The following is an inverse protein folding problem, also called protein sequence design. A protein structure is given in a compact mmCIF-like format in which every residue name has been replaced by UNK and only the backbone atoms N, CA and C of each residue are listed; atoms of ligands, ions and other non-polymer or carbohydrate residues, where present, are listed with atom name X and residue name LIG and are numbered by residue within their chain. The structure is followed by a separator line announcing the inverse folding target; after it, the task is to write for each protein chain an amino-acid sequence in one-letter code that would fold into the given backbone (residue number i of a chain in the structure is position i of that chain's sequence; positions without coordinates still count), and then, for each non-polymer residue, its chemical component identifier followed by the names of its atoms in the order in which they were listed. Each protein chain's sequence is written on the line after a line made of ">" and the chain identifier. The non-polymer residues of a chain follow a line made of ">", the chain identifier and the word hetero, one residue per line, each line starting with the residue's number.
data_IF_193922028252
#
_entry.id   IF_193922028252
#
_cell.length_a   1.000
_cell.length_b   1.000
_cell.length_c   1.000
_cell.angle_alpha   90.00
_cell.angle_beta   90.00
_cell.angle_gamma   90.00
#
_symmetry.space_group_name_H-M   'P 1'
#
loop_
_entity.id
_entity.type
_entity.pdbx_description
1 polymer ?
#
# COMPACT_ATOMS: atom_id res chain seq x y z
N UNK A 1 2.05 0.00 -8.99
CA UNK A 1 0.51 -1.00 -9.24
C UNK A 1 -0.33 -0.61 -8.64
N UNK A 2 -1.07 -1.15 -7.39
CA UNK A 2 -2.15 -0.89 -7.08
C UNK A 2 -2.87 0.55 -7.01
N UNK A 3 -1.57 1.90 -6.74
CA UNK A 3 -2.49 2.93 -7.27
C UNK A 3 -2.36 3.23 -8.54
N UNK A 4 -1.83 2.71 -9.31
CA UNK A 4 -2.26 2.68 -11.17
C UNK A 4 -3.65 2.32 -11.56
N UNK A 5 -3.84 1.16 -10.99
CA UNK A 5 -4.98 0.61 -11.12
C UNK A 5 -6.25 1.33 -10.70
N UNK A 6 -5.98 1.69 -9.65
CA UNK A 6 -7.03 2.82 -8.91
C UNK A 6 -6.61 4.14 -9.61
N UNK A 7 -6.04 4.59 -10.32
CA UNK A 7 -6.06 5.23 -11.09
C UNK A 7 -6.74 5.49 -12.77
N UNK A 8 -6.73 4.59 -12.69
CA UNK A 8 -7.45 4.16 -14.25
C UNK A 8 -9.21 3.70 -14.02
N UNK A 9 -9.46 3.42 -12.59
CA UNK A 9 -10.86 3.42 -12.18
C UNK A 9 -11.12 4.62 -11.98
N UNK A 10 -10.71 5.71 -11.35
CA UNK A 10 -10.56 6.81 -11.09
C UNK A 10 -11.06 7.74 -12.41
N UNK A 11 -10.16 7.46 -13.63
CA UNK A 11 -10.39 7.81 -14.82
C UNK A 11 -11.77 7.39 -15.76
N UNK A 12 -11.77 6.00 -15.09
CA UNK A 12 -13.17 5.65 -15.67
C UNK A 12 -14.79 6.01 -15.20
N UNK A 13 -14.21 6.18 -14.23
CA UNK A 13 -15.48 7.10 -13.60
C UNK A 13 -15.59 8.74 -13.52
N UNK A 14 -14.24 9.53 -13.97
CA UNK A 14 -14.08 10.89 -14.24
C UNK A 14 -13.15 11.12 -14.85
N UNK A 15 -13.00 10.90 -16.32
CA UNK A 15 -12.64 11.26 -17.37
C UNK A 15 -11.54 12.61 -17.21
N UNK A 16 -12.46 13.91 -16.50
CA UNK A 16 -11.70 14.93 -16.32
C UNK A 16 -10.71 15.12 -14.57
N UNK A 17 -10.41 13.79 -14.13
CA UNK A 17 -9.70 13.79 -13.05
C UNK A 17 -8.02 13.99 -13.85
N UNK A 18 -7.43 15.04 -14.24
CA UNK A 18 -6.30 15.01 -15.00
C UNK A 18 -5.26 14.76 -14.22
N UNK A 19 -5.21 14.43 -12.76
CA UNK A 19 -4.06 13.95 -11.88
C UNK A 19 -4.04 12.32 -12.05
N UNK A 20 -5.26 11.60 -11.99
CA UNK A 20 -5.30 10.46 -12.00
C UNK A 20 -5.05 10.05 -13.50
N UNK A 21 -5.20 10.72 -14.86
CA UNK A 21 -4.89 10.76 -15.66
C UNK A 21 -3.63 10.73 -16.09
N UNK A 22 -2.90 11.49 -15.75
CA UNK A 22 -1.54 12.24 -16.05
C UNK A 22 -0.48 10.84 -15.41
N UNK A 23 -0.85 10.65 -14.17
CA UNK A 23 -0.13 8.98 -14.24
C UNK A 23 -0.57 8.02 -14.99
N UNK A 24 -1.70 7.68 -15.55
CA UNK A 24 -1.65 6.23 -16.67
C UNK A 24 -1.29 6.34 -17.77
N UNK A 25 -1.30 7.62 -18.30
CA UNK A 25 -1.75 8.08 -19.33
C UNK A 25 -0.27 7.16 -20.45
N UNK A 26 1.16 7.05 -19.43
CA UNK A 26 1.98 6.19 -20.09
C UNK A 26 2.03 4.87 -19.35
N UNK A 27 1.92 4.68 -18.54
CA UNK A 27 1.26 3.66 -17.79
C UNK A 27 0.76 2.79 -18.08
N UNK A 28 1.12 1.12 -18.69
CA UNK A 28 1.81 1.38 -19.34
C UNK A 28 3.07 1.92 -20.65
N UNK A 29 4.09 2.15 -21.26
CA UNK A 29 4.44 3.09 -21.30
C UNK A 29 3.95 2.82 -23.39
N UNK A 30 3.35 4.38 -23.56
CA UNK A 30 2.74 4.36 -25.00
C UNK A 30 3.60 5.24 -25.92
N UNK A 31 4.76 5.91 -25.35
CA UNK A 31 5.72 6.50 -26.17
C UNK A 31 5.00 8.10 -26.08
N UNK A 32 4.22 8.25 -24.94
CA UNK A 32 4.02 10.03 -24.94
C UNK A 32 4.72 10.55 -24.32
N UNK A 33 5.89 11.42 -24.26
CA UNK A 33 7.14 11.73 -24.18
C UNK A 33 6.48 13.22 -23.02
N UNK A 34 7.31 13.41 -22.38
CA UNK A 34 7.46 14.78 -21.61
C UNK A 34 6.99 16.01 -22.33
N UNK A 35 7.52 16.48 -23.70
CA UNK A 35 7.11 17.28 -24.20
C UNK A 35 5.93 17.35 -24.84
N UNK A 36 5.83 16.36 -25.38
CA UNK A 36 3.97 15.79 -25.78
C UNK A 36 3.12 16.09 -24.72
N UNK A 37 3.50 15.45 -23.62
CA UNK A 37 2.51 15.97 -22.21
C UNK A 37 2.49 17.82 -21.81
N UNK A 38 3.66 18.31 -22.34
CA UNK A 38 3.65 19.56 -22.22
C UNK A 38 2.50 20.52 -22.67
N UNK A 39 3.01 19.85 -24.65
CA UNK A 39 2.25 20.72 -25.31
C UNK A 39 1.01 20.43 -25.48
N UNK A 40 0.16 19.39 -24.54
CA UNK A 40 -1.26 18.74 -24.64
C UNK A 40 -1.49 20.12 -23.56
N UNK A 41 -1.22 19.50 -22.04
CA UNK A 41 -1.30 20.84 -21.25
C UNK A 41 -1.63 22.19 -21.36
N UNK A 42 -0.32 22.79 -22.20
CA UNK A 42 -0.34 24.41 -22.73
C UNK A 42 -2.03 24.72 -23.69
N UNK A 43 -2.03 22.88 -24.60
CA UNK A 43 -3.74 23.64 -25.37
C UNK A 43 -4.72 23.23 -24.58
N UNK A 44 -4.70 22.49 -23.29
CA UNK A 44 -5.60 22.43 -22.52
C UNK A 44 -6.09 23.71 -21.13
N UNK A 45 -5.07 23.79 -21.43
CA UNK A 45 -5.09 25.77 -20.29
C UNK A 45 -5.35 26.74 -21.30
N UNK A 46 -4.89 26.83 -22.46
CA UNK A 46 -5.31 27.82 -23.44
C UNK A 46 -6.61 27.78 -23.65
N UNK A 47 -7.40 26.50 -23.95
CA UNK A 47 -8.83 26.64 -23.90
C UNK A 47 -10.03 26.09 -23.25
N UNK A 48 -9.34 26.24 -21.75
CA UNK A 48 -9.55 25.84 -20.89
C UNK A 48 -10.97 24.94 -20.77
N UNK A 49 -10.17 23.74 -21.21
CA UNK A 49 -10.44 21.79 -21.66
C UNK A 49 -9.59 21.42 -20.40
N UNK A 50 -10.00 20.27 -20.24
CA UNK A 50 -9.64 19.17 -19.30
C UNK A 50 -8.54 18.45 -20.26
N UNK A 51 -7.32 17.50 -19.88
CA UNK A 51 -6.55 17.40 -20.44
C UNK A 51 -7.74 15.90 -21.36
N UNK A 52 -8.28 15.13 -20.87
CA UNK A 52 -8.88 13.92 -21.43
C UNK A 52 -9.94 14.58 -22.96
N UNK A 53 -10.50 15.60 -22.57
CA UNK A 53 -11.08 16.52 -23.97
C UNK A 53 -10.04 17.18 -25.11
N UNK A 54 -9.02 17.70 -24.44
CA UNK A 54 -8.07 17.88 -24.77
C UNK A 54 -7.02 16.80 -25.91
N UNK A 55 -7.05 15.98 -25.25
CA UNK A 55 -6.14 14.75 -25.82
C UNK A 55 -7.24 13.95 -27.02
N UNK A 56 -8.43 13.96 -26.54
CA UNK A 56 -9.97 13.55 -27.66
C UNK A 56 -10.31 14.26 -28.71
N UNK A 57 -9.77 15.70 -28.51
CA UNK A 57 -9.78 16.66 -29.91
C UNK A 57 -8.28 16.36 -30.62
N UNK A 58 -7.63 16.40 -30.24
CA UNK A 58 -5.83 16.61 -31.05
C UNK A 58 -5.52 15.05 -31.66
N UNK A 59 -6.60 13.93 -31.36
CA UNK A 59 -6.02 12.70 -31.92
C UNK A 59 -6.31 12.65 -33.22
N UNK A 60 -7.74 13.36 -33.36
CA UNK A 60 -8.14 13.98 -34.94
C UNK A 60 -7.65 15.10 -35.44
N UNK A 61 -7.06 15.92 -35.07
CA UNK A 61 -7.01 17.52 -35.38
C UNK A 61 -5.17 17.33 -36.59
N UNK A 62 -5.93 18.14 -37.29
CA UNK A 62 -4.75 17.96 -38.35
C UNK A 62 -3.90 19.08 -37.53
N UNK A 63 -4.36 19.90 -36.69
CA UNK A 63 -3.60 21.15 -36.20
C UNK A 63 -2.53 20.50 -35.41
N UNK A 64 -2.94 19.30 -34.78
CA UNK A 64 -2.28 18.82 -34.05
C UNK A 64 -0.75 18.87 -33.99
N UNK A 65 -0.02 19.16 -32.98
CA UNK A 65 1.04 19.96 -33.03
C UNK A 65 1.97 18.53 -32.46
N UNK A 66 1.72 17.42 -32.62
CA UNK A 66 2.67 16.00 -32.46
C UNK A 66 2.24 15.15 -33.58
N UNK A 67 3.32 14.30 -33.80
CA UNK A 67 3.67 13.60 -35.06
C UNK A 67 2.59 12.04 -34.87
N UNK A 68 2.26 11.51 -36.28
CA UNK A 68 1.19 10.51 -36.44
C UNK A 68 1.41 9.46 -34.94
N UNK A 69 2.58 9.06 -34.80
CA UNK A 69 2.93 7.94 -34.14
C UNK A 69 2.43 8.07 -32.21
N UNK A 70 2.53 9.89 -31.96
CA UNK A 70 1.76 10.39 -30.82
C UNK A 70 0.53 10.30 -30.74
N UNK A 71 -0.29 10.65 -31.96
CA UNK A 71 -1.74 10.46 -32.57
C UNK A 71 -2.26 9.51 -32.04
N UNK A 72 -1.91 8.17 -32.71
CA UNK A 72 -1.78 6.84 -32.75
C UNK A 72 -1.94 6.38 -31.34
N UNK A 73 -0.98 6.99 -30.28
CA UNK A 73 -1.20 6.16 -28.95
C UNK A 73 -2.11 7.14 -28.24
N UNK A 74 -2.35 8.36 -28.62
CA UNK A 74 -3.67 8.87 -27.69
C UNK A 74 -5.01 8.51 -28.30
N UNK A 75 -5.38 7.96 -29.75
CA UNK A 75 -6.19 7.28 -29.73
C UNK A 75 -6.47 5.93 -29.51
N UNK A 76 -5.30 4.88 -29.04
CA UNK A 76 -5.47 3.84 -28.41
C UNK A 76 -5.90 4.05 -26.98
N UNK A 77 -5.23 4.82 -25.93
CA UNK A 77 -5.10 5.52 -24.88
C UNK A 77 -6.77 5.81 -24.59
N UNK A 78 -7.70 6.66 -25.57
CA UNK A 78 -8.77 7.16 -25.50
C UNK A 78 -9.54 5.67 -26.06
N UNK A 79 -9.64 4.97 -26.96
CA UNK A 79 -10.52 3.88 -27.23
C UNK A 79 -10.63 2.96 -26.60
N UNK A 80 -9.18 2.78 -25.79
CA UNK A 80 -9.06 1.99 -24.30
C UNK A 80 -10.41 2.62 -23.49
N UNK A 81 -10.07 3.91 -23.11
CA UNK A 81 -10.73 4.55 -22.02
C UNK A 81 -12.31 4.40 -22.09
N UNK A 82 -13.04 4.82 -23.27
CA UNK A 82 -13.84 4.98 -23.73
C UNK A 82 -14.65 3.22 -23.94
N UNK A 83 -14.09 2.25 -24.36
CA UNK A 83 -14.09 0.69 -23.99
C UNK A 83 -14.68 0.39 -22.65
N UNK A 84 -13.61 0.51 -21.66
CA UNK A 84 -13.53 -0.09 -20.60
C UNK A 84 -15.19 1.36 -19.21
N UNK A 85 -14.70 2.00 -20.05
CA UNK A 85 -15.80 2.91 -19.35
C UNK A 85 -17.06 2.76 -19.59
N UNK A 86 -18.15 2.29 -20.44
CA UNK A 86 -19.17 2.12 -21.14
C UNK A 86 -19.20 0.17 -20.22
N UNK A 87 -18.68 -0.39 -20.08
CA UNK A 87 -18.83 -1.78 -19.51
C UNK A 87 -18.76 -1.63 -17.69
N UNK A 88 -17.89 -1.01 -17.28
CA UNK A 88 -17.87 -0.58 -15.73
C UNK A 88 -18.79 0.58 -15.06
N UNK A 89 -19.49 1.21 -16.15
CA UNK A 89 -20.97 2.19 -15.73
C UNK A 89 -22.10 1.43 -15.77
N UNK A 90 -21.73 0.26 -16.67
CA UNK A 90 -23.02 -0.38 -16.40
C UNK A 90 -23.80 -1.29 -14.91
N UNK A 91 -22.34 -1.36 -13.88
CA UNK A 91 -22.63 -1.50 -13.19
C UNK A 91 -22.31 -2.99 -12.50
N UNK A 92 -22.35 -4.23 -13.97
CA UNK A 92 -22.54 -5.27 -14.13
C UNK A 92 -20.88 -6.02 -14.47
N UNK A 93 -20.40 -6.93 -13.86
CA UNK A 93 -18.88 -7.59 -14.01
C UNK A 93 -18.45 -6.38 -14.36
N UNK A 94 -17.71 -5.36 -12.91
CA UNK A 94 -16.79 -4.45 -12.85
C UNK A 94 -15.63 -5.49 -12.65
N UNK A 95 -15.39 -6.54 -11.89
CA UNK A 95 -14.16 -6.98 -11.25
C UNK A 95 -13.66 -7.98 -12.78
N UNK A 96 -14.21 -8.55 -13.38
CA UNK A 96 -14.31 -8.73 -14.69
C UNK A 96 -14.20 -7.58 -16.44
N UNK A 97 -14.57 -6.83 -15.88
CA UNK A 97 -14.30 -5.54 -16.65
C UNK A 97 -12.87 -5.15 -16.22
N UNK A 98 -12.54 -4.64 -15.33
CA UNK A 98 -10.82 -4.37 -14.68
C UNK A 98 -9.69 -5.70 -15.05
N UNK A 99 -10.16 -6.89 -14.68
CA UNK A 99 -9.47 -8.17 -14.84
C UNK A 99 -9.16 -7.62 -16.35
N UNK A 100 -9.97 -7.78 -17.43
CA UNK A 100 -9.79 -7.28 -18.46
C UNK A 100 -8.60 -6.38 -18.76
N UNK A 101 -9.44 -5.38 -18.95
CA UNK A 101 -8.40 -4.14 -19.04
C UNK A 101 -6.90 -4.07 -18.29
N UNK A 102 -6.50 -4.84 -17.30
CA UNK A 102 -5.08 -5.14 -16.89
C UNK A 102 -4.56 -6.35 -17.91
N UNK A 103 -5.13 -6.97 -18.03
CA UNK A 103 -4.58 -7.87 -18.99
C UNK A 103 -4.32 -7.18 -20.67
N UNK A 104 -5.40 -6.31 -21.18
CA UNK A 104 -5.68 -5.47 -22.43
C UNK A 104 -4.31 -4.46 -22.36
N UNK A 105 -3.99 -3.58 -21.31
CA UNK A 105 -2.88 -2.83 -21.32
C UNK A 105 -1.56 -3.79 -20.97
N UNK A 106 -1.69 -5.26 -21.03
CA UNK A 106 -0.22 -5.78 -20.69
C UNK A 106 0.38 -5.76 -19.34
N UNK A 107 -0.22 -5.02 -18.48
CA UNK A 107 0.43 -4.68 -17.19
C UNK A 107 1.49 -5.80 -16.64
N UNK A 108 1.32 -7.05 -16.85
CA UNK A 108 2.20 -7.77 -16.58
C UNK A 108 3.77 -7.22 -17.07
N UNK A 109 3.42 -7.55 -18.66
CA UNK A 109 4.63 -7.46 -19.61
C UNK A 109 5.38 -5.65 -19.28
N UNK A 110 4.66 -4.88 -18.49
CA UNK A 110 5.19 -3.72 -17.92
C UNK A 110 5.92 -3.50 -16.59
N UNK A 111 5.42 -4.59 -16.17
CA UNK A 111 6.33 -5.01 -14.86
C UNK A 111 7.62 -5.95 -14.77
N UNK A 112 7.50 -6.47 -16.20
CA UNK A 112 8.64 -6.98 -16.65
C UNK A 112 9.63 -6.61 -16.92
N UNK A 113 9.23 -5.46 -18.15
CA UNK A 113 10.56 -4.02 -18.01
C UNK A 113 10.54 -3.33 -17.65
N UNK A 114 10.24 -3.08 -16.54
CA UNK A 114 10.30 -2.23 -15.48
C UNK A 114 11.01 -2.42 -14.34
N UNK A 115 11.08 -4.03 -13.76
CA UNK A 115 11.86 -5.03 -13.38
C UNK A 115 12.70 -5.97 -13.89
N UNK A 116 13.16 -5.97 -14.53
CA UNK A 116 14.24 -6.51 -16.08
C UNK A 116 15.37 -7.15 -15.00
N UNK A 117 15.38 -6.63 -14.00
CA UNK A 117 16.59 -7.51 -13.10
C UNK A 117 16.29 -7.95 -12.50
N UNK A 118 14.95 -8.04 -11.59
CA UNK A 118 14.35 -8.92 -10.59
C UNK A 118 12.79 -9.37 -10.71
N UNK A 119 12.73 -10.55 -11.58
CA UNK A 119 11.66 -11.43 -11.80
C UNK A 119 10.79 -11.29 -10.50
N UNK A 120 11.27 -11.70 -9.58
CA UNK A 120 10.28 -11.73 -8.60
C UNK A 120 9.60 -10.95 -7.67
N UNK A 121 10.70 -9.08 -8.06
CA UNK A 121 9.67 -8.04 -7.80
C UNK A 121 8.85 -8.04 -8.77
N UNK A 122 8.88 -8.28 -10.05
CA UNK A 122 7.23 -8.27 -11.04
C UNK A 122 6.75 -9.07 -10.24
N UNK A 123 6.68 -10.34 -10.31
CA UNK A 123 5.74 -11.17 -9.67
C UNK A 123 5.04 -10.99 -8.43
N UNK A 124 5.49 -10.31 -7.42
CA UNK A 124 5.19 -10.17 -6.59
C UNK A 124 4.26 -8.72 -6.66
N UNK A 125 4.34 -7.56 -6.93
CA UNK A 125 3.66 -6.54 -7.64
C UNK A 125 2.41 -7.48 -7.81
N UNK A 126 2.51 -8.00 -9.44
CA UNK A 126 1.68 -8.46 -9.98
C UNK A 126 0.80 -9.24 -8.90
N UNK A 127 1.21 -9.98 -8.18
CA UNK A 127 0.07 -10.87 -7.65
C UNK A 127 -0.59 -9.74 -6.23
N UNK A 128 -0.10 -8.81 -5.92
CA UNK A 128 -0.72 -7.58 -5.10
C UNK A 128 -1.98 -7.45 -6.30
N UNK A 129 -1.82 -6.77 -7.63
CA UNK A 129 -2.85 -6.45 -8.54
C UNK A 129 -3.95 -7.93 -8.14
N UNK A 130 -3.59 -9.10 -8.23
CA UNK A 130 -4.62 -10.05 -8.27
C UNK A 130 -5.82 -10.18 -7.26
N UNK A 131 -4.86 -9.75 -5.77
CA UNK A 131 -4.94 -9.83 -5.06
C UNK A 131 -6.01 -8.72 -4.69
N UNK A 132 -5.88 -7.59 -5.21
CA UNK A 132 -7.05 -6.65 -5.26
C UNK A 132 -8.11 -6.62 -6.02
N UNK A 133 -8.05 -7.55 -7.69
CA UNK A 133 -9.30 -8.13 -8.39
C UNK A 133 -9.77 -9.06 -7.32
N UNK A 134 -9.17 -9.83 -6.79
CA UNK A 134 -10.10 -10.72 -5.87
C UNK A 134 -11.04 -10.38 -5.34
N UNK A 135 -10.60 -9.09 -4.28
CA UNK A 135 -10.78 -8.32 -3.16
C UNK A 135 -12.15 -7.95 -4.23
N UNK A 136 -11.68 -7.13 -4.99
CA UNK A 136 -12.76 -6.28 -5.73
C UNK A 136 -13.97 -7.38 -6.51
N UNK A 137 -14.25 -8.51 -6.72
CA UNK A 137 -14.60 -8.90 -7.06
C UNK A 137 -15.43 -10.06 -6.24
N UNK A 138 -14.83 -10.14 -4.44
CA UNK A 138 -16.08 -10.71 -3.70
C UNK A 138 -16.74 -9.17 -3.25
N UNK A 139 -16.60 -8.28 -3.31
CA UNK A 139 -17.00 -6.78 -2.98
C UNK A 139 -18.41 -6.55 -4.08
N UNK A 140 -18.27 -6.82 -4.97
CA UNK A 140 -18.86 -6.69 -6.24
C UNK A 140 -20.52 -7.58 -6.17
N UNK A 141 -19.73 -8.68 -5.43
CA UNK A 141 -20.86 -9.81 -5.00
C UNK A 141 -21.23 -10.01 -3.97
N UNK A 142 -20.64 -9.78 -3.07
CA UNK A 142 -21.37 -8.96 -1.58
C UNK A 142 -22.73 -9.06 -1.49
N UNK A 143 -23.58 -9.67 -0.69
CA UNK A 143 -25.31 -9.53 -0.90
C UNK A 143 -25.86 -7.98 0.00
N UNK A 144 -24.40 -7.65 0.76
CA UNK A 144 -24.87 -6.77 1.67
C UNK A 144 -24.42 -5.13 0.78
N UNK A 145 -24.30 -5.53 -0.37
CA UNK A 145 -24.15 -4.51 -1.13
C UNK A 145 -25.18 -3.93 -2.21
N UNK A 146 -26.22 -3.64 -1.80
CA UNK A 146 -27.91 -3.13 -2.26
C UNK A 146 -27.47 -2.49 -3.71
N UNK A 147 -26.67 -1.83 -4.29
CA UNK A 147 -25.76 -1.25 -5.40
C UNK A 147 -24.77 -0.53 -5.46
N UNK A 148 -24.22 -1.66 -6.06
CA UNK A 148 -22.79 -1.98 -6.83
C UNK A 148 -22.60 -0.85 -7.47
N UNK A 149 -21.51 -0.36 -7.64
CA UNK A 149 -20.95 0.70 -8.77
C UNK A 149 -19.81 1.27 -8.50
N UNK A 150 -19.33 1.61 -9.61
CA UNK A 150 -18.08 2.06 -9.49
C UNK A 150 -17.44 3.05 -8.74
N UNK A 151 -18.60 4.48 -8.57
CA UNK A 151 -18.12 5.31 -7.18
C UNK A 151 -18.21 4.76 -5.94
N UNK A 152 -19.50 4.03 -5.83
CA UNK A 152 -19.15 3.05 -4.51
C UNK A 152 -17.70 2.49 -3.53
N UNK A 153 -17.89 1.75 -4.48
CA UNK A 153 -16.43 1.18 -4.42
C UNK A 153 -15.30 2.59 -4.16
N UNK A 154 -15.10 2.75 -5.47
CA UNK A 154 -14.14 4.40 -5.05
C UNK A 154 -14.04 4.91 -3.58
N UNK A 155 -15.13 5.46 -3.47
CA UNK A 155 -15.55 6.01 -1.95
C UNK A 155 -14.96 5.03 -0.78
N UNK A 156 -15.14 3.66 -0.59
CA UNK A 156 -15.00 3.10 0.16
C UNK A 156 -13.22 2.49 0.31
N UNK A 157 -12.79 2.53 -1.48
CA UNK A 157 -11.34 2.41 -1.22
C UNK A 157 -10.55 3.79 -0.48
N UNK A 158 -11.70 4.83 -0.56
CA UNK A 158 -10.73 6.39 -0.51
C UNK A 158 -10.84 6.19 1.47
N UNK A 159 -11.96 5.50 2.10
CA UNK A 159 -12.03 5.47 3.50
C UNK A 159 -11.26 4.68 3.94
N UNK A 160 -11.35 3.07 3.62
CA UNK A 160 -10.01 2.09 4.17
C UNK A 160 -8.51 2.96 4.39
N UNK A 161 -8.28 3.67 3.27
CA UNK A 161 -7.00 4.11 3.40
C UNK A 161 -6.68 5.12 4.92
N UNK A 162 -7.79 4.86 5.58
CA UNK A 162 -7.72 5.42 7.18
C UNK A 162 -7.86 4.49 8.61
N UNK A 163 -8.68 3.84 8.22
CA UNK A 163 -9.02 2.50 9.54
C UNK A 163 -10.17 2.03 8.71
N UNK A 164 -9.77 0.14 9.18
CA UNK A 164 -10.45 -0.38 9.35
C UNK A 164 -10.13 -1.87 9.10
N UNK A 165 -10.35 -2.52 10.15
CA UNK A 165 -10.58 -4.76 10.32
C UNK A 165 -11.27 -5.04 9.78
N UNK A 166 -10.12 -6.41 9.20
CA UNK A 166 -10.68 -7.34 8.33
C UNK A 166 -11.77 -7.86 9.21
N UNK A 167 -13.35 -7.80 9.31
CA UNK A 167 -13.98 -8.17 10.61
C UNK A 167 -14.90 -9.58 9.93
N UNK A 168 -13.88 -10.34 9.38
CA UNK A 168 -14.49 -11.72 8.57
C UNK A 168 -13.13 -13.21 8.86
N UNK A 169 -12.10 -12.78 9.29
CA UNK A 169 -10.94 -14.10 9.51
C UNK A 169 -10.66 -14.02 11.43
N UNK A 170 -11.05 -14.86 12.31
CA UNK A 170 -11.20 -15.12 12.81
C UNK A 170 -9.23 -16.11 13.19
N UNK A 171 -8.90 -15.55 14.56
CA UNK A 171 -7.13 -16.10 14.48
C UNK A 171 -6.11 -15.69 13.71
N UNK A 172 -6.77 -14.27 13.16
CA UNK A 172 -5.05 -13.18 12.85
C UNK A 172 -4.37 -12.64 13.96
N UNK A 173 -3.13 -12.12 13.94
CA UNK A 173 -2.50 -10.78 14.72
C UNK A 173 -2.51 -9.69 14.24
N UNK A 174 -2.86 -8.84 14.96
CA UNK A 174 -2.83 -7.64 14.69
C UNK A 174 -1.63 -6.84 14.54
N UNK A 175 -0.76 -6.51 13.90
CA UNK A 175 -0.29 -5.69 13.75
C UNK A 175 -0.05 -4.22 13.06
N UNK A 176 0.44 -3.47 13.98
CA UNK A 176 0.17 -1.92 13.87
C UNK A 176 1.10 -0.99 14.81
N UNK A 177 1.10 -0.04 14.85
CA UNK A 177 1.85 1.35 15.14
C UNK A 177 1.14 1.52 16.52
N UNK A 178 2.29 1.75 17.39
CA UNK A 178 2.00 2.33 19.00
C UNK A 178 0.27 3.43 18.72
N UNK A 179 0.69 4.76 18.08
CA UNK A 179 -0.25 5.51 17.53
C UNK A 179 -1.84 4.73 17.42
N UNK A 180 -1.97 3.42 16.65
CA UNK A 180 -3.07 3.08 15.91
C UNK A 180 -3.50 2.21 17.05
N UNK A 181 -2.76 1.90 18.04
CA UNK A 181 -3.61 0.88 19.32
C UNK A 181 -4.61 1.69 20.30
N UNK A 182 -4.81 3.16 19.94
CA UNK A 182 -4.72 3.98 20.89
C UNK A 182 -6.63 3.98 20.75
N UNK A 183 -7.00 3.18 22.17
CA UNK A 183 -8.06 3.05 22.42
C UNK A 183 -8.72 1.62 22.26
N UNK A 184 -7.64 0.87 21.63
CA UNK A 184 -7.81 -0.63 21.74
C UNK A 184 -6.96 -2.00 22.88
N UNK A 185 -7.79 -2.83 23.18
CA UNK A 185 -6.97 -3.53 24.08
C UNK A 185 -6.93 -5.09 23.80
N UNK A 186 -6.33 -6.06 24.40
CA UNK A 186 -5.66 -7.08 23.82
C UNK A 186 -5.21 -8.12 24.56
N UNK A 187 -5.37 -9.04 24.57
CA UNK A 187 -4.98 -10.14 26.02
C UNK A 187 -3.73 -10.37 25.67
N UNK A 188 -3.03 -10.74 24.71
CA UNK A 188 -1.29 -10.43 24.91
C UNK A 188 -1.06 -9.77 24.07
N UNK A 189 0.36 -8.53 24.49
CA UNK A 189 0.78 -7.48 23.67
C UNK A 189 2.40 -7.92 23.52
N UNK A 190 2.70 -7.56 22.11
CA UNK A 190 4.27 -7.59 21.98
C UNK A 190 4.72 -6.06 21.80
N UNK A 191 5.55 -5.67 21.84
CA UNK A 191 5.91 -4.22 21.85
C UNK A 191 7.48 -4.51 21.30
N UNK A 192 7.41 -4.70 19.91
CA UNK A 192 8.72 -4.85 18.82
C UNK A 192 9.60 -3.57 19.11
N UNK A 193 10.56 -3.64 19.40
CA UNK A 193 11.75 -2.75 19.26
C UNK A 193 11.94 -1.79 20.32
N UNK A 194 11.52 -2.17 21.28
CA UNK A 194 12.07 -1.18 22.97
C UNK A 194 13.43 -1.14 22.80
N UNK A 195 13.57 -0.03 22.04
CA UNK A 195 15.37 0.45 21.58
C UNK A 195 15.43 1.86 21.74
N UNK A 196 17.18 2.36 22.07
CA UNK A 196 17.24 3.86 22.01
C UNK A 196 17.10 3.95 20.74
N UNK A 197 16.69 5.35 20.44
CA UNK A 197 16.22 6.32 19.24
C UNK A 197 15.05 5.47 18.64
N UNK A 198 14.51 4.22 19.01
CA UNK A 198 13.24 4.07 18.16
C UNK A 198 12.06 4.57 19.50
N UNK A 199 12.38 4.19 20.33
CA UNK A 199 11.42 4.41 21.79
C UNK A 199 12.45 5.08 22.90
N UNK A 200 12.96 6.32 22.87
CA UNK A 200 11.79 7.44 22.55
C UNK A 200 12.34 7.28 21.41
N UNK A 201 11.63 8.17 20.24
CA UNK A 201 12.01 8.22 18.40
C UNK A 201 13.22 9.51 18.43
N UNK A 202 14.43 9.04 18.08
CA UNK A 202 15.38 10.29 18.13
C UNK A 202 14.80 11.57 17.47
N UNK A 203 14.45 11.53 16.64
CA UNK A 203 14.14 12.70 15.55
C UNK A 203 13.10 13.81 16.83
N UNK A 204 12.44 13.15 17.46
CA UNK A 204 10.98 13.69 17.91
C UNK A 204 11.90 13.98 19.10
N UNK A 205 12.92 13.82 19.71
CA UNK A 205 13.49 14.34 20.81
C UNK A 205 14.42 15.23 20.60
N UNK A 206 15.43 15.37 19.29
CA UNK A 206 16.29 16.29 18.85
C UNK A 206 15.15 17.78 18.19
N UNK A 207 14.69 17.15 17.99
CA UNK A 207 13.66 18.85 17.20
C UNK A 207 12.99 19.54 18.60
N UNK A 208 13.01 18.83 19.84
CA UNK A 208 12.29 19.48 21.13
C UNK A 208 12.38 18.31 22.30
N UNK A 209 13.65 18.99 23.60
CA UNK A 209 13.87 17.74 24.43
C UNK A 209 12.52 17.50 25.15
N UNK A 210 11.41 18.56 25.42
CA UNK A 210 10.38 18.78 25.92
C UNK A 210 9.12 17.21 24.87
N UNK A 211 9.65 16.81 23.92
CA UNK A 211 8.64 15.89 23.51
C UNK A 211 9.02 14.50 23.95
N UNK A 212 10.20 14.21 24.69
CA UNK A 212 10.31 13.45 25.60
C UNK A 212 9.15 12.71 26.55
N UNK A 213 8.88 13.92 26.93
CA UNK A 213 7.48 13.43 27.71
C UNK A 213 6.26 13.02 26.94
N UNK A 214 5.70 13.09 25.58
CA UNK A 214 5.12 13.03 24.85
C UNK A 214 5.50 11.12 24.29
N UNK A 215 6.99 10.92 24.23
CA UNK A 215 6.96 9.31 23.95
C UNK A 215 7.01 8.96 24.96
N UNK A 216 7.29 9.02 26.11
CA UNK A 216 7.19 8.70 27.32
C UNK A 216 5.43 8.15 27.32
N UNK A 217 4.58 8.83 27.37
CA UNK A 217 3.20 8.66 27.17
C UNK A 217 2.71 7.70 26.14
N UNK A 218 3.34 7.89 24.85
CA UNK A 218 3.16 6.35 23.82
C UNK A 218 3.71 5.58 24.40
N UNK A 219 4.82 5.45 25.21
CA UNK A 219 5.26 3.99 25.68
C UNK A 219 4.41 3.78 26.78
N UNK A 220 3.66 4.65 27.38
CA UNK A 220 2.44 4.23 28.31
C UNK A 220 1.27 3.83 28.28
N UNK A 221 1.05 3.88 26.93
CA UNK A 221 -0.26 3.88 26.30
C UNK A 221 -0.09 2.56 25.46
N UNK A 222 1.19 2.15 25.30
CA UNK A 222 1.77 0.98 24.63
C UNK A 222 1.51 -0.22 25.49
N UNK A 223 1.94 -0.15 26.76
CA UNK A 223 1.89 -0.81 28.19
C UNK A 223 0.93 -1.44 28.36
N UNK A 224 0.14 -0.21 28.14
CA UNK A 224 -1.55 -0.28 28.73
C UNK A 224 -2.81 -0.86 27.87
N UNK A 225 -2.10 -1.23 26.72
CA UNK A 225 -3.10 -1.80 25.50
C UNK A 225 -3.06 -3.41 26.20
N UNK A 226 -2.31 -3.90 26.93
CA UNK A 226 -2.10 -5.36 27.19
C UNK A 226 -3.16 -6.00 28.57
N UNK A 227 -3.77 -6.69 28.19
CA UNK A 227 -4.79 -7.15 29.62
C UNK A 227 -4.37 -7.75 30.57
N UNK A 228 -3.66 -8.88 30.05
CA UNK A 228 -3.01 -10.00 31.10
C UNK A 228 -1.20 -10.70 30.56
N UNK A 229 -0.78 -10.57 28.98
CA UNK A 229 0.73 -10.73 28.82
C UNK A 229 1.48 -9.22 28.30
N UNK A 230 2.50 -8.80 28.93
CA UNK A 230 3.32 -7.95 27.45
C UNK A 230 4.67 -8.43 27.48
N UNK A 231 4.96 -8.41 26.45
CA UNK A 231 6.34 -8.90 26.13
C UNK A 231 6.83 -7.34 25.13
N UNK A 232 7.72 -7.10 25.94
CA UNK A 232 8.97 -6.38 25.36
C UNK A 232 10.19 -6.61 24.88
N UNK A 233 10.33 -6.53 23.90
CA UNK A 233 11.86 -6.79 23.01
C UNK A 233 12.58 -5.93 22.08
N UNK A 234 14.09 -5.91 22.40
CA UNK A 234 14.66 -5.42 21.97
C UNK A 234 15.41 -5.94 21.45
N UNK A 235 16.76 -5.79 20.30
CA UNK A 235 17.98 -6.42 19.47
C UNK A 235 18.93 -5.74 19.95
N UNK A 236 20.20 -6.73 19.98
CA UNK A 236 21.73 -5.80 20.15
C UNK A 236 22.27 -5.23 18.79
N UNK A 237 21.95 -5.54 17.68
CA UNK A 237 21.72 -5.14 16.40
C UNK A 237 20.90 -4.87 15.38
N UNK A 238 20.28 -4.04 15.03
CA UNK A 238 19.41 -3.87 14.03
C UNK A 238 19.70 -3.61 12.28
N UNK A 239 19.65 -3.91 11.49
CA UNK A 239 19.30 -3.50 10.12
C UNK A 239 18.59 -2.80 9.38
N UNK A 240 18.99 -1.51 9.20
CA UNK A 240 18.29 -0.60 8.76
C UNK A 240 18.54 -0.22 7.63
N UNK A 241 17.96 -0.37 6.31
CA UNK A 241 17.98 -0.40 5.09
C UNK A 241 19.37 -1.41 4.43
N UNK A 242 20.68 -0.56 4.38
CA UNK A 242 21.89 -1.63 4.05
C UNK A 242 22.53 -1.68 5.31
N UNK A 243 22.77 -0.94 6.19
CA UNK A 243 23.23 -0.26 7.12
C UNK A 243 22.85 -1.39 8.54
N UNK A 244 24.22 -2.05 8.90
CA UNK A 244 23.82 -2.60 10.54
C UNK A 244 24.24 -1.71 11.51
N UNK A 245 23.47 -1.45 12.46
CA UNK A 245 23.81 -0.14 13.52
C UNK A 245 23.85 -1.24 14.93
N UNK A 246 24.14 -1.60 15.63
CA UNK A 246 24.55 -1.47 16.81
C UNK A 246 22.90 -0.73 18.06
N UNK A 247 22.12 -1.41 18.50
CA UNK A 247 20.99 -1.31 19.12
C UNK A 247 21.45 -1.29 21.12
N UNK A 248 20.88 -0.37 21.74
CA UNK A 248 20.56 -0.55 23.00
C UNK A 248 19.33 -0.82 23.75
N UNK A 249 19.00 -0.97 24.49
CA UNK A 249 17.49 -1.25 25.43
C UNK A 249 17.10 0.57 25.72
N UNK A 250 15.71 0.15 25.07
CA UNK A 250 15.33 1.42 25.78
C UNK A 250 15.43 2.43 27.46
N UNK A 251 15.82 3.16 27.34
CA UNK A 251 15.71 4.13 28.58
C UNK A 251 14.79 4.08 29.80
N UNK A 252 13.50 3.92 28.41
CA UNK A 252 12.18 3.65 29.69
C UNK A 252 11.85 2.47 30.17
N UNK A 253 12.55 1.55 29.78
CA UNK A 253 12.81 0.03 30.90
C UNK A 253 13.44 0.49 31.69
N UNK A 254 14.41 1.01 32.16
CA UNK A 254 15.23 1.76 33.33
C UNK A 254 13.90 2.32 34.28
N UNK A 255 12.79 2.68 33.60
CA UNK A 255 11.69 3.59 34.83
C UNK A 255 10.82 2.68 35.49
N UNK A 256 10.43 1.52 34.79
CA UNK A 256 9.72 0.38 35.00
C UNK A 256 10.36 -0.35 36.84
N UNK A 257 9.92 -0.40 37.79
CA UNK A 257 9.79 -0.99 38.69
C UNK A 257 10.80 -2.40 38.44
N UNK A 258 12.28 -2.45 38.93
CA UNK A 258 12.51 -3.80 38.88
C UNK A 258 11.55 -5.39 39.20
N UNK A 259 11.09 -5.31 40.25
CA UNK A 259 10.16 -6.24 40.20
C UNK A 259 8.97 -6.43 39.84
N UNK A 260 8.82 -5.46 38.64
CA UNK A 260 7.29 -6.37 37.68
C UNK A 260 8.09 -5.61 36.04
N UNK A 261 9.56 -6.58 36.25
CA UNK A 261 10.18 -6.78 34.45
C UNK A 261 11.11 -8.22 34.89
N UNK A 262 11.14 -9.03 34.14
CA UNK A 262 11.12 -10.62 33.96
C UNK A 262 12.18 -10.15 32.95
N UNK A 263 13.62 -10.15 33.07
CA UNK A 263 14.90 -10.22 31.83
C UNK A 263 15.04 -11.13 31.39
N UNK A 264 14.75 -11.82 30.22
CA UNK A 264 15.08 -12.68 29.30
C UNK A 264 16.32 -12.69 28.18
N UNK A 265 17.81 -12.50 28.79
CA UNK A 265 18.74 -12.37 27.68
C UNK A 265 19.14 -14.20 27.48
N UNK A 266 18.84 -14.28 26.20
CA UNK A 266 19.70 -15.53 25.83
C UNK A 266 21.43 -15.93 26.07
N UNK A 267 21.42 -16.47 26.62
CA UNK A 267 22.91 -16.72 26.90
C UNK A 267 23.96 -16.96 25.96
N UNK A 268 23.63 -17.06 24.84
CA UNK A 268 24.57 -17.66 23.71
C UNK A 268 23.62 -17.04 22.21
N UNK A 269 24.30 -16.37 21.21
CA UNK A 269 23.64 -16.51 20.04
C UNK A 269 23.05 -17.60 19.18
N UNK A 270 21.47 -17.75 19.05
CA UNK A 270 21.18 -18.52 18.77
C UNK A 270 21.63 -18.97 17.13
N UNK A 271 22.25 -20.08 16.61
CA UNK A 271 22.85 -20.41 15.60
C UNK A 271 21.76 -20.62 14.40
N UNK A 272 21.94 -20.26 12.57
CA UNK A 272 20.70 -19.93 12.02
C UNK A 272 20.08 -21.69 12.02
N UNK A 273 20.95 -22.77 12.25
CA UNK A 273 20.16 -24.16 11.92
C UNK A 273 19.01 -24.32 12.90
N UNK A 274 19.76 -23.77 14.21
CA UNK A 274 19.07 -24.02 15.89
C UNK A 274 17.62 -22.96 15.64
N UNK A 275 18.16 -21.97 15.00
CA UNK A 275 16.60 -20.88 14.03
C UNK A 275 15.65 -21.55 14.01
N UNK A 276 16.44 -22.26 12.52
CA UNK A 276 15.18 -23.29 11.75
C UNK A 276 14.80 -23.95 12.05
N UNK A 277 15.07 -24.44 12.62
CA UNK A 277 14.92 -26.11 13.88
C UNK A 277 13.63 -25.88 14.75
N UNK A 278 13.66 -24.28 15.13
CA UNK A 278 12.62 -23.94 16.34
C UNK A 278 11.60 -23.67 15.59
N UNK A 279 11.61 -22.89 14.46
CA UNK A 279 10.68 -22.35 13.70
C UNK A 279 10.15 -23.26 12.61
N UNK A 280 10.77 -24.57 12.24
CA UNK A 280 10.22 -25.89 11.66
C UNK A 280 9.11 -26.42 12.99
N UNK A 281 10.09 -26.67 14.24
CA UNK A 281 8.76 -27.21 15.09
C UNK A 281 7.88 -25.88 15.59
N UNK A 282 7.98 -25.13 15.55
CA UNK A 282 6.75 -23.96 15.99
C UNK A 282 5.79 -24.12 14.49
N UNK A 283 6.35 -24.04 13.38
CA UNK A 283 4.91 -24.30 12.24
C UNK A 283 4.32 -25.45 12.47
N UNK A 284 4.99 -26.89 12.78
CA UNK A 284 4.40 -28.23 12.63
C UNK A 284 3.33 -28.37 14.03
N UNK A 285 3.23 -27.45 15.12
CA UNK A 285 2.86 -27.01 16.04
C UNK A 285 1.47 -26.27 16.14
N UNK A 286 1.72 -25.27 15.25
CA UNK A 286 0.77 -24.30 14.81
C UNK A 286 -0.26 -25.01 13.66
N UNK A 287 0.55 -26.35 12.82
CA UNK A 287 -0.28 -27.10 11.96
C UNK A 287 -1.45 -27.97 12.60
N UNK A 288 -0.64 -28.88 13.50
CA UNK A 288 -1.09 -29.87 14.27
C UNK A 288 -2.49 -29.68 15.35
N UNK A 289 -2.49 -28.09 16.07
CA UNK A 289 -3.77 -27.67 16.51
C UNK A 289 -3.53 -27.63 18.42
N UNK A 290 -2.47 -27.84 18.24
CA UNK A 290 -1.70 -28.21 19.58
C UNK A 290 0.21 -27.70 19.91
#
# INVERSE_FOLDING_TARGET
>A
EIKDIIAYLRVLANPDDDVNLLRIINTPRRGIGKTSLQKIRAIAEQKGYSLYSTISSLRWSEESPHGTRVKESLEEFVGLIEYYRETILSGKNMAETVSSMVERIDYWGHLLQEHSTNDNAARWKYKNIKTFLDLFARWEKDPDNLNPNIYTYLNKISLITRDDDDEGVSGKVHLMTIHASKGLEFEIVFLAGVESHLIPHARSVEENPDNLEEERRLFYVAITRAKQKLYLTSCRTRKVLREKSECSPSPFLEEIPPELIEFHEPDNDISAEDAEDFFAAMKARVRSGT
#
